data_IF_711379977546
#
_entry.id   IF_711379977546
#
_cell.length_a   1.000
_cell.length_b   1.000
_cell.length_c   1.000
_cell.angle_alpha   90.00
_cell.angle_beta   90.00
_cell.angle_gamma   90.00
#
_symmetry.space_group_name_H-M   'P 1'
#
loop_
_entity.id
_entity.type
_entity.pdbx_description
1 polymer ?
#
# COMPACT_ATOMS: atom_id res chain seq x y z
N UNK A 1 2.91 11.37 -88.75
CA UNK A 1 1.58 11.90 -87.97
C UNK A 1 1.87 11.54 -86.17
N UNK A 2 2.91 12.26 -85.34
CA UNK A 2 2.17 12.92 -84.20
C UNK A 2 1.79 12.21 -83.73
N UNK A 3 2.45 12.88 -81.69
CA UNK A 3 3.03 13.80 -81.41
C UNK A 3 3.13 13.14 -80.11
N UNK A 4 4.48 13.31 -79.11
CA UNK A 4 4.61 12.51 -77.44
C UNK A 4 4.14 13.82 -76.88
N UNK A 5 4.59 14.31 -75.68
CA UNK A 5 5.02 13.13 -74.85
C UNK A 5 4.22 12.93 -73.45
N UNK A 6 3.94 12.12 -72.49
CA UNK A 6 3.64 11.91 -71.14
C UNK A 6 4.53 12.68 -69.92
N UNK A 7 3.98 13.90 -69.33
CA UNK A 7 4.42 14.19 -68.06
C UNK A 7 3.68 15.53 -67.54
N UNK A 8 3.43 15.22 -65.84
CA UNK A 8 3.19 16.57 -65.79
C UNK A 8 1.92 16.46 -64.25
N UNK A 9 2.07 16.31 -63.05
CA UNK A 9 1.62 16.20 -61.91
C UNK A 9 -0.12 17.25 -61.58
N UNK A 10 -0.41 16.35 -61.19
CA UNK A 10 -1.00 17.51 -60.03
C UNK A 10 -2.79 18.28 -59.66
N UNK A 11 -3.50 17.10 -58.89
CA UNK A 11 -4.35 17.83 -58.34
C UNK A 11 -6.18 17.85 -58.81
N UNK A 12 -6.81 16.83 -57.83
CA UNK A 12 -8.11 17.25 -58.03
C UNK A 12 -8.60 17.20 -56.42
N UNK A 13 -9.80 17.73 -56.16
CA UNK A 13 -10.44 18.52 -55.25
C UNK A 13 -11.02 17.63 -53.66
N UNK A 14 -11.30 18.33 -52.54
CA UNK A 14 -11.37 17.36 -51.14
C UNK A 14 -13.12 17.11 -50.90
N UNK A 15 -12.93 15.51 -51.29
CA UNK A 15 -14.50 15.03 -50.98
C UNK A 15 -14.99 15.31 -49.61
N UNK A 16 -16.13 14.94 -49.63
CA UNK A 16 -17.11 15.01 -48.50
C UNK A 16 -16.84 13.93 -47.22
N UNK A 17 -16.54 14.35 -46.23
CA UNK A 17 -17.16 13.97 -44.85
C UNK A 17 -16.67 12.02 -44.96
N UNK A 18 -15.58 11.79 -44.82
CA UNK A 18 -15.29 10.02 -44.40
C UNK A 18 -15.62 9.85 -43.03
N UNK A 19 -16.50 8.61 -43.44
CA UNK A 19 -16.76 8.28 -41.46
C UNK A 19 -15.05 7.86 -41.51
N UNK A 20 -15.34 7.61 -40.02
CA UNK A 20 -14.07 7.17 -39.27
C UNK A 20 -14.04 5.88 -39.21
N UNK A 21 -13.48 4.75 -39.79
CA UNK A 21 -13.41 3.30 -39.91
C UNK A 21 -12.44 3.15 -39.28
N UNK A 22 -12.54 2.78 -38.34
CA UNK A 22 -11.27 1.96 -37.51
C UNK A 22 -10.91 0.71 -38.26
N UNK A 23 -9.42 -0.21 -38.02
CA UNK A 23 -9.14 -1.29 -38.35
C UNK A 23 -10.09 -2.35 -37.68
N UNK A 24 -10.74 -2.85 -38.61
CA UNK A 24 -11.68 -4.19 -38.02
C UNK A 24 -13.48 -4.15 -37.75
N UNK A 25 -13.48 -3.50 -39.23
CA UNK A 25 -14.76 -3.27 -39.81
C UNK A 25 -16.17 -3.53 -38.50
N UNK A 26 -16.03 -3.26 -37.52
CA UNK A 26 -17.32 -3.40 -36.67
C UNK A 26 -18.07 -1.98 -36.84
N UNK A 27 -19.13 -1.45 -37.49
CA UNK A 27 -19.75 -0.32 -37.61
C UNK A 27 -20.13 -0.39 -36.08
N UNK A 28 -19.90 0.92 -35.55
CA UNK A 28 -20.66 1.22 -34.38
C UNK A 28 -21.65 2.29 -34.54
N UNK A 29 -23.09 1.81 -33.90
CA UNK A 29 -24.42 2.36 -34.21
C UNK A 29 -24.50 3.75 -33.27
N UNK A 30 -24.56 5.10 -33.52
CA UNK A 30 -24.67 5.75 -32.42
C UNK A 30 -25.19 6.28 -30.98
N UNK A 31 -26.09 4.99 -30.96
CA UNK A 31 -26.52 4.50 -29.64
C UNK A 31 -25.59 3.87 -28.97
N UNK A 32 -24.20 3.01 -29.04
CA UNK A 32 -23.81 2.58 -28.56
C UNK A 32 -22.77 3.42 -28.14
N UNK A 33 -22.66 4.99 -28.73
CA UNK A 33 -21.65 5.49 -27.94
C UNK A 33 -21.90 6.63 -26.54
N UNK A 34 -22.52 5.68 -25.40
CA UNK A 34 -22.30 5.82 -24.09
C UNK A 34 -21.44 6.98 -23.90
N UNK A 35 -21.51 8.19 -24.23
CA UNK A 35 -20.73 9.07 -23.68
C UNK A 35 -21.42 10.16 -23.17
N UNK A 36 -21.55 11.23 -22.43
CA UNK A 36 -22.30 12.18 -22.72
C UNK A 36 -21.77 12.97 -23.36
N UNK A 37 -21.36 13.82 -24.54
CA UNK A 37 -21.61 14.71 -25.46
C UNK A 37 -22.35 16.02 -25.12
N UNK A 38 -21.88 16.71 -24.51
CA UNK A 38 -22.80 18.48 -24.39
C UNK A 38 -22.76 18.62 -25.64
N UNK A 39 -23.95 18.30 -26.64
CA UNK A 39 -23.68 19.39 -27.65
C UNK A 39 -24.67 20.88 -27.63
N UNK A 40 -23.21 21.52 -27.55
CA UNK A 40 -23.23 23.00 -27.42
C UNK A 40 -24.47 23.70 -28.46
N UNK A 41 -24.71 25.05 -28.44
CA UNK A 41 -25.60 25.40 -29.61
C UNK A 41 -24.27 25.53 -30.46
N UNK A 42 -24.74 25.49 -32.28
CA UNK A 42 -23.94 25.50 -33.35
C UNK A 42 -23.15 26.50 -33.44
N UNK A 43 -21.84 26.44 -33.37
CA UNK A 43 -20.69 27.23 -34.03
C UNK A 43 -19.55 26.57 -33.66
N UNK A 44 -19.33 26.26 -32.22
CA UNK A 44 -17.74 25.80 -32.47
C UNK A 44 -17.86 24.29 -31.80
N UNK A 45 -16.79 24.16 -33.45
CA UNK A 45 -16.30 22.21 -33.54
C UNK A 45 -15.50 21.94 -31.92
N UNK A 46 -15.55 21.28 -30.77
CA UNK A 46 -14.75 21.39 -29.87
C UNK A 46 -13.56 20.82 -30.10
N UNK A 47 -12.89 22.12 -30.52
CA UNK A 47 -11.19 21.79 -30.83
C UNK A 47 -10.89 20.14 -29.45
N UNK A 48 -10.34 19.29 -30.29
CA UNK A 48 -9.52 18.56 -29.44
C UNK A 48 -8.50 19.60 -28.31
N UNK A 49 -8.59 19.42 -27.46
CA UNK A 49 -7.79 19.94 -26.82
C UNK A 49 -6.42 19.60 -26.85
N UNK A 50 -5.63 20.63 -27.61
CA UNK A 50 -4.45 20.10 -28.52
C UNK A 50 -3.31 20.01 -27.40
N UNK A 51 -3.44 18.70 -27.08
CA UNK A 51 -2.64 18.57 -25.30
C UNK A 51 -1.30 18.44 -26.22
N UNK A 52 -0.77 19.60 -25.53
CA UNK A 52 0.11 19.50 -26.04
C UNK A 52 1.58 18.81 -25.20
N UNK A 53 2.32 17.95 -25.89
CA UNK A 53 3.22 16.44 -25.17
C UNK A 53 4.18 16.50 -24.43
N UNK A 54 4.75 18.44 -24.67
CA UNK A 54 5.76 18.57 -23.64
C UNK A 54 4.87 19.34 -22.73
N UNK A 55 3.98 19.72 -22.33
CA UNK A 55 2.74 20.06 -21.04
C UNK A 55 2.57 19.07 -20.22
N UNK A 56 2.53 17.46 -21.01
CA UNK A 56 2.37 16.51 -20.37
C UNK A 56 3.22 15.84 -19.68
N UNK A 57 4.55 15.65 -20.59
CA UNK A 57 5.59 15.29 -19.81
C UNK A 57 6.27 16.13 -18.79
N UNK A 58 5.84 17.49 -18.54
CA UNK A 58 5.95 17.65 -17.53
C UNK A 58 5.22 17.63 -16.50
N UNK A 59 4.15 17.80 -16.60
CA UNK A 59 3.01 17.49 -15.84
C UNK A 59 3.23 15.85 -14.98
N UNK A 60 3.21 15.19 -15.80
CA UNK A 60 3.97 13.37 -15.37
C UNK A 60 5.38 13.68 -14.43
N UNK A 61 6.72 14.61 -14.69
CA UNK A 61 7.98 14.65 -14.02
C UNK A 61 6.81 15.37 -12.51
N UNK A 62 6.30 16.18 -12.50
CA UNK A 62 6.30 16.72 -11.50
C UNK A 62 5.32 16.06 -10.76
N UNK A 63 4.67 15.12 -11.19
CA UNK A 63 3.57 14.24 -10.46
C UNK A 63 4.55 12.57 -9.90
N UNK A 64 5.84 12.64 -10.83
CA UNK A 64 6.30 11.66 -10.05
C UNK A 64 7.08 12.14 -9.12
N UNK A 65 7.66 13.18 -9.26
CA UNK A 65 8.68 13.59 -8.26
C UNK A 65 7.86 13.71 -6.84
N UNK A 66 6.96 14.39 -6.79
CA UNK A 66 5.75 14.41 -6.00
C UNK A 66 5.75 13.45 -4.79
N UNK A 67 5.19 12.24 -5.68
CA UNK A 67 5.21 10.51 -5.53
C UNK A 67 6.62 10.68 -4.68
N UNK A 68 7.67 10.83 -5.36
CA UNK A 68 8.68 10.19 -5.11
C UNK A 68 9.33 10.80 -3.51
N UNK A 69 8.57 12.02 -3.22
CA UNK A 69 9.30 12.80 -1.97
C UNK A 69 7.80 12.00 -0.61
N UNK A 70 6.85 11.48 -1.08
CA UNK A 70 5.99 11.17 0.09
C UNK A 70 6.58 10.06 0.89
N UNK A 71 7.03 10.81 2.50
CA UNK A 71 7.41 9.57 3.31
C UNK A 71 6.94 8.51 3.36
N UNK A 72 5.35 7.73 3.15
CA UNK A 72 5.35 6.13 3.23
C UNK A 72 6.01 6.04 1.82
N UNK A 73 5.72 6.48 0.42
CA UNK A 73 6.94 6.02 -0.30
C UNK A 73 7.95 5.25 0.24
N UNK A 74 8.85 6.74 0.49
CA UNK A 74 10.48 6.81 0.73
C UNK A 74 10.46 5.13 1.98
N UNK A 75 10.01 5.23 2.90
CA UNK A 75 9.78 4.13 3.94
C UNK A 75 9.64 2.99 3.07
N UNK A 76 8.80 2.63 2.42
CA UNK A 76 8.31 0.95 1.57
C UNK A 76 9.71 1.23 0.62
N UNK A 77 10.20 2.13 0.04
CA UNK A 77 11.26 1.93 -0.84
C UNK A 77 12.23 1.54 0.05
N UNK A 78 12.71 1.93 1.22
CA UNK A 78 14.12 1.44 1.93
C UNK A 78 13.76 0.57 2.69
N UNK A 79 12.76 -0.21 2.24
CA UNK A 79 12.39 -1.69 3.17
C UNK A 79 12.36 -1.90 4.87
N UNK A 80 12.18 -0.28 5.36
CA UNK A 80 11.85 -0.33 7.08
C UNK A 80 11.38 -1.13 7.38
N UNK A 81 11.21 -1.63 9.11
CA UNK A 81 11.00 -2.34 9.53
C UNK A 81 9.48 -2.20 9.39
N UNK A 82 8.59 -3.12 9.30
CA UNK A 82 6.74 -3.36 8.77
C UNK A 82 6.44 -2.18 10.06
N UNK A 83 6.64 -2.53 11.23
CA UNK A 83 6.46 -1.57 12.43
C UNK A 83 6.18 0.09 12.37
N UNK A 84 7.29 0.21 11.73
CA UNK A 84 7.50 1.69 11.04
C UNK A 84 6.82 2.09 10.09
N UNK A 85 6.72 1.22 9.16
CA UNK A 85 5.49 1.62 7.93
C UNK A 85 4.04 1.89 8.32
N UNK A 86 4.02 0.68 9.28
CA UNK A 86 2.58 0.81 9.82
C UNK A 86 1.87 2.22 10.33
N UNK A 87 2.92 2.43 11.01
CA UNK A 87 3.17 3.84 11.91
C UNK A 87 2.39 4.96 10.89
N UNK A 88 3.67 4.81 9.81
CA UNK A 88 3.27 6.21 9.14
C UNK A 88 2.26 6.15 8.38
N UNK A 89 1.57 4.65 7.69
CA UNK A 89 0.27 4.81 7.27
C UNK A 89 -0.50 4.80 8.00
N UNK A 90 -1.02 4.60 9.48
CA UNK A 90 -1.80 4.99 10.02
C UNK A 90 -1.99 6.60 10.66
N UNK A 91 -0.78 7.17 10.30
CA UNK A 91 -0.43 8.95 10.36
C UNK A 91 -1.09 9.54 9.24
N UNK A 92 -1.09 9.07 8.35
CA UNK A 92 -1.39 9.44 6.92
C UNK A 92 -2.92 9.25 6.54
N UNK A 93 -3.58 7.55 6.75
CA UNK A 93 -4.92 7.66 6.72
C UNK A 93 -5.79 8.83 7.65
N UNK A 94 -5.21 9.16 9.25
CA UNK A 94 -5.98 9.92 10.40
C UNK A 94 -5.42 10.94 9.40
N UNK A 95 -4.65 11.53 8.86
CA UNK A 95 -4.76 12.74 8.24
C UNK A 95 -5.81 13.13 7.05
N UNK A 96 -6.00 12.23 6.46
CA UNK A 96 -7.42 12.02 5.44
C UNK A 96 -8.16 12.13 5.82
N UNK A 97 -8.80 11.58 6.37
CA UNK A 97 -9.97 11.43 7.45
C UNK A 97 -10.18 12.88 8.02
N UNK A 98 -8.67 13.30 8.81
CA UNK A 98 -9.08 14.93 9.54
C UNK A 98 -9.53 15.73 8.20
N UNK A 99 -8.70 15.60 6.96
CA UNK A 99 -9.45 16.48 5.88
C UNK A 99 -10.99 16.71 5.58
N UNK A 100 -11.05 15.05 5.03
CA UNK A 100 -12.98 14.64 4.98
C UNK A 100 -13.29 15.60 6.23
N UNK A 101 -13.31 15.40 7.43
CA UNK A 101 -14.16 16.49 7.93
C UNK A 101 -14.06 17.46 8.12
N UNK A 102 -12.99 18.28 7.66
CA UNK A 102 -13.04 19.62 7.55
C UNK A 102 -13.88 20.00 6.38
N UNK A 103 -13.71 19.14 5.30
CA UNK A 103 -14.28 19.52 4.26
C UNK A 103 -15.71 19.59 4.17
N UNK A 104 -16.00 18.17 4.90
CA UNK A 104 -17.61 18.16 5.60
C UNK A 104 -18.10 19.39 6.20
N UNK A 105 -17.21 19.90 6.95
CA UNK A 105 -17.85 20.77 7.87
C UNK A 105 -17.73 22.48 6.71
N UNK A 106 -17.07 22.90 6.17
CA UNK A 106 -17.01 23.50 5.03
C UNK A 106 -18.45 23.54 4.41
N UNK A 107 -18.64 22.88 3.24
CA UNK A 107 -19.10 22.40 2.70
C UNK A 107 -20.98 22.34 3.33
N UNK A 108 -21.36 21.80 4.53
CA UNK A 108 -22.15 22.32 5.50
C UNK A 108 -22.55 23.37 5.73
N UNK A 109 -21.48 24.32 6.08
CA UNK A 109 -21.86 25.67 6.24
C UNK A 109 -22.75 26.56 4.73
N UNK A 110 -22.23 25.61 3.85
CA UNK A 110 -22.50 26.69 2.42
C UNK A 110 -23.74 25.46 2.05
N UNK A 111 -24.40 24.96 3.00
CA UNK A 111 -25.87 24.42 2.98
C UNK A 111 -25.97 23.05 2.12
N UNK A 112 -24.59 22.57 1.29
CA UNK A 112 -24.62 21.45 0.33
C UNK A 112 -24.40 20.25 0.59
N UNK A 113 -24.80 19.45 -0.18
CA UNK A 113 -24.77 17.79 0.68
C UNK A 113 -23.80 17.29 0.72
N UNK A 114 -23.43 16.65 1.97
CA UNK A 114 -22.11 16.24 2.62
C UNK A 114 -22.16 14.53 3.04
N UNK A 115 -23.06 14.02 2.80
CA UNK A 115 -23.31 12.62 2.21
C UNK A 115 -22.01 11.98 1.87
N UNK A 116 -21.33 12.71 0.56
CA UNK A 116 -19.97 11.58 -0.20
C UNK A 116 -18.57 11.96 1.28
N UNK A 117 -18.99 13.07 1.51
CA UNK A 117 -17.60 13.51 2.48
C UNK A 117 -17.85 12.39 4.03
N UNK A 118 -19.25 12.07 3.96
CA UNK A 118 -19.44 11.34 5.36
C UNK A 118 -18.68 9.61 5.05
N UNK A 119 -19.73 9.62 4.14
CA UNK A 119 -19.41 7.85 3.31
C UNK A 119 -17.69 7.77 3.30
N UNK A 120 -17.55 8.62 2.55
CA UNK A 120 -15.38 8.45 2.54
C UNK A 120 -15.24 8.42 4.15
N UNK A 121 -15.49 9.10 5.03
CA UNK A 121 -14.86 9.16 5.93
C UNK A 121 -15.10 8.20 7.01
N UNK A 122 -16.33 7.34 7.17
CA UNK A 122 -16.61 6.10 7.37
C UNK A 122 -15.63 5.27 6.77
N UNK A 123 -15.61 4.99 5.82
CA UNK A 123 -14.85 3.78 5.06
C UNK A 123 -13.27 4.38 5.53
N UNK A 124 -12.92 5.18 5.21
CA UNK A 124 -11.73 5.65 6.36
C UNK A 124 -11.42 5.13 7.48
N UNK A 125 -12.34 5.40 8.31
CA UNK A 125 -12.14 5.20 9.85
C UNK A 125 -12.47 3.30 10.03
N UNK A 126 -13.10 2.77 9.06
CA UNK A 126 -13.10 1.31 9.17
C UNK A 126 -11.91 0.44 8.64
N UNK A 127 -10.99 1.04 7.60
CA UNK A 127 -9.86 0.67 6.93
C UNK A 127 -8.75 1.08 8.29
N UNK A 128 -8.51 2.20 8.91
CA UNK A 128 -8.07 2.70 10.22
C UNK A 128 -8.39 1.31 11.33
N UNK A 129 -9.80 1.28 11.78
CA UNK A 129 -10.11 -0.28 12.88
C UNK A 129 -9.58 -1.07 12.44
N UNK A 130 -9.58 -1.43 11.03
CA UNK A 130 -8.74 -2.78 10.69
C UNK A 130 -7.21 -3.10 11.06
N UNK A 131 -6.83 -1.91 10.70
CA UNK A 131 -5.12 -2.16 10.52
C UNK A 131 -4.70 -1.89 12.07
N UNK A 132 -5.56 -1.52 12.81
CA UNK A 132 -5.07 -1.09 13.83
C UNK A 132 -5.38 -2.32 15.19
N UNK A 133 -6.32 -3.20 14.13
CA UNK A 133 -6.96 -4.28 15.03
C UNK A 133 -5.93 -6.01 14.81
N UNK A 134 -5.62 -5.49 13.21
CA UNK A 134 -4.67 -6.90 12.43
C UNK A 134 -2.97 -6.16 14.04
N UNK A 135 -2.95 -4.87 13.34
CA UNK A 135 -1.65 -4.81 14.82
C UNK A 135 -1.46 -5.14 16.08
N UNK A 136 -2.56 -4.89 16.93
CA UNK A 136 -2.84 -5.55 18.18
C UNK A 136 -2.98 -7.34 18.21
N UNK A 137 -3.65 -7.80 17.49
CA UNK A 137 -3.15 -9.39 16.84
C UNK A 137 -1.86 -9.64 16.54
N UNK A 138 -0.94 -9.17 15.72
CA UNK A 138 0.09 -9.63 15.81
C UNK A 138 1.20 -9.23 16.76
N UNK A 139 0.72 -8.00 17.19
CA UNK A 139 1.94 -7.93 18.47
C UNK A 139 0.97 -9.18 19.67
N UNK A 140 -0.23 -9.55 19.60
CA UNK A 140 -0.46 -10.68 20.34
C UNK A 140 -0.07 -11.96 20.13
N UNK A 141 0.06 -12.33 18.69
CA UNK A 141 0.77 -13.47 18.24
C UNK A 141 2.55 -13.68 18.28
N UNK A 142 3.27 -12.52 18.61
CA UNK A 142 4.83 -12.15 18.63
C UNK A 142 4.57 -12.79 20.59
N UNK A 143 3.91 -12.64 20.96
CA UNK A 143 3.41 -14.10 22.40
C UNK A 143 4.48 -14.97 21.99
N UNK A 144 5.83 -15.28 22.27
CA UNK A 144 6.68 -15.98 22.02
C UNK A 144 5.87 -17.55 22.78
N UNK A 145 5.78 -18.35 21.73
CA UNK A 145 5.02 -19.72 21.68
C UNK A 145 6.51 -20.59 22.34
N UNK A 146 6.27 -20.46 23.86
CA UNK A 146 7.13 -20.96 24.88
C UNK A 146 6.81 -22.60 24.51
N UNK A 147 6.05 -23.07 23.83
CA UNK A 147 5.94 -24.94 23.28
C UNK A 147 6.29 -24.88 22.11
N UNK A 148 6.70 -24.01 21.18
CA UNK A 148 7.06 -24.16 19.98
C UNK A 148 8.27 -24.77 19.30
N UNK A 149 8.14 -25.73 18.46
CA UNK A 149 9.80 -26.84 18.07
C UNK A 149 10.52 -25.68 18.13
N UNK A 150 10.50 -24.64 17.84
CA UNK A 150 11.88 -23.56 17.33
C UNK A 150 12.13 -23.24 18.53
N UNK A 151 11.28 -22.51 19.70
CA UNK A 151 11.48 -22.08 21.23
C UNK A 151 12.78 -23.28 21.57
N UNK A 152 11.83 -24.76 21.74
CA UNK A 152 12.42 -25.96 22.29
C UNK A 152 13.90 -26.05 22.02
N UNK A 153 14.38 -25.63 20.39
CA UNK A 153 15.74 -25.81 19.63
C UNK A 153 16.40 -25.12 20.23
N UNK A 154 16.03 -23.96 20.66
CA UNK A 154 17.15 -22.48 21.13
C UNK A 154 17.20 -22.63 22.43
N UNK A 155 16.32 -23.03 22.89
CA UNK A 155 16.37 -23.60 24.69
C UNK A 155 17.21 -24.54 24.89
N UNK A 156 17.53 -25.69 23.85
CA UNK A 156 18.65 -26.62 23.60
C UNK A 156 19.43 -25.74 23.90
N UNK A 157 19.94 -25.30 22.50
CA UNK A 157 20.85 -24.38 22.29
C UNK A 157 21.90 -23.85 23.26
N UNK A 158 20.77 -23.08 24.39
CA UNK A 158 21.42 -22.45 25.42
C UNK A 158 21.73 -23.17 26.74
N UNK A 159 21.31 -24.37 27.02
CA UNK A 159 21.21 -25.49 27.61
C UNK A 159 23.03 -25.90 27.54
N UNK A 160 22.84 -26.40 26.48
CA UNK A 160 24.58 -26.81 25.44
C UNK A 160 25.50 -25.66 25.64
N UNK A 161 24.97 -24.63 25.94
CA UNK A 161 26.06 -23.20 26.09
C UNK A 161 26.50 -23.87 27.95
N UNK A 162 25.61 -23.20 28.77
CA UNK A 162 25.11 -23.43 30.10
C UNK A 162 26.58 -24.78 30.41
N UNK A 163 26.27 -25.75 30.17
CA UNK A 163 27.05 -27.42 29.85
C UNK A 163 28.47 -26.94 29.79
N UNK A 164 28.34 -26.36 28.20
CA UNK A 164 30.11 -26.42 27.89
C UNK A 164 30.83 -24.94 28.32
N UNK A 165 29.96 -24.07 29.02
CA UNK A 165 30.70 -23.08 29.96
C UNK A 165 31.46 -23.58 31.05
N UNK A 166 29.98 -24.35 32.10
CA UNK A 166 30.85 -25.04 33.21
C UNK A 166 32.37 -26.05 32.49
N UNK A 167 32.11 -26.89 32.03
CA UNK A 167 32.80 -28.11 31.43
C UNK A 167 34.23 -27.18 31.11
N UNK A 168 34.23 -25.88 30.33
CA UNK A 168 35.49 -24.93 30.18
C UNK A 168 36.07 -23.81 31.63
N UNK A 169 35.35 -23.77 32.36
CA UNK A 169 35.61 -23.57 33.99
C UNK A 169 36.25 -24.42 34.53
N UNK A 170 36.69 -25.86 34.52
CA UNK A 170 37.18 -26.81 34.98
C UNK A 170 35.77 -27.30 36.17
N UNK A 171 34.67 -27.49 35.96
CA UNK A 171 33.55 -28.06 36.75
C UNK A 171 33.74 -29.90 36.28
N UNK A 172 33.60 -30.41 37.53
CA UNK A 172 33.78 -31.87 36.99
C UNK A 172 32.05 -32.32 36.47
N UNK A 173 31.94 -33.34 36.16
CA UNK A 173 30.45 -33.76 35.39
C UNK A 173 29.74 -34.09 36.93
N UNK A 174 30.69 -34.87 37.90
CA UNK A 174 29.49 -35.57 39.22
C UNK A 174 28.69 -33.64 39.56
N UNK A 175 29.74 -32.93 39.21
CA UNK A 175 29.17 -31.83 40.15
C UNK A 175 27.99 -31.22 39.29
N UNK A 176 28.21 -31.41 37.70
CA UNK A 176 27.32 -30.55 36.98
C UNK A 176 26.16 -31.39 36.86
N UNK A 177 26.01 -32.63 36.62
CA UNK A 177 24.62 -33.43 36.52
C UNK A 177 23.38 -32.91 37.45
N UNK A 178 24.33 -33.17 39.24
CA UNK A 178 23.36 -32.69 40.12
C UNK A 178 22.57 -30.88 39.88
N UNK A 179 23.48 -30.43 39.69
CA UNK A 179 22.82 -29.38 38.51
C UNK A 179 21.63 -29.07 38.05
N UNK A 180 22.28 -29.73 36.56
CA UNK A 180 21.04 -29.87 35.86
C UNK A 180 19.80 -30.60 36.16
N UNK A 181 20.00 -30.97 37.54
CA UNK A 181 18.79 -32.32 37.57
C UNK A 181 17.82 -31.14 38.57
N UNK A 182 18.42 -30.27 39.53
CA UNK A 182 18.07 -29.44 40.22
C UNK A 182 17.09 -28.32 39.80
N UNK A 183 17.91 -27.90 38.51
CA UNK A 183 17.64 -26.92 37.61
C UNK A 183 16.13 -27.45 36.56
N UNK A 184 16.09 -28.53 36.38
CA UNK A 184 14.98 -29.06 35.64
C UNK A 184 13.93 -29.81 36.99
N UNK A 185 14.11 -29.50 38.13
CA UNK A 185 13.09 -29.46 38.89
C UNK A 185 12.52 -28.22 39.27
N UNK A 186 13.53 -27.04 39.22
CA UNK A 186 12.97 -25.68 39.43
C UNK A 186 12.26 -24.95 38.35
N UNK A 187 12.72 -25.72 36.80
CA UNK A 187 12.33 -25.06 35.89
C UNK A 187 10.53 -25.83 35.57
N UNK A 188 10.09 -26.70 36.44
CA UNK A 188 8.45 -27.33 36.82
C UNK A 188 8.00 -26.14 37.16
N UNK A 189 6.45 -25.99 36.47
CA UNK A 189 5.70 -24.87 36.39
C UNK A 189 6.54 -23.59 36.06
N UNK A 190 7.27 -23.52 35.36
CA UNK A 190 8.06 -21.86 35.22
C UNK A 190 7.10 -21.37 34.32
N UNK A 191 6.21 -21.61 33.52
CA UNK A 191 5.12 -21.22 32.78
C UNK A 191 4.49 -20.03 34.05
N UNK A 192 4.32 -20.54 35.13
CA UNK A 192 3.05 -19.96 36.09
C UNK A 192 4.18 -18.88 36.57
N UNK A 193 5.23 -19.38 36.80
CA UNK A 193 6.15 -18.32 37.32
C UNK A 193 6.64 -17.00 36.54
N UNK A 194 6.80 -17.01 35.76
CA UNK A 194 6.87 -16.07 34.40
C UNK A 194 5.59 -15.16 34.07
N UNK A 195 4.39 -15.89 33.92
CA UNK A 195 3.55 -15.14 33.95
C UNK A 195 2.78 -14.38 35.51
N UNK A 196 3.19 -14.61 36.37
CA UNK A 196 3.56 -14.27 37.93
C UNK A 196 4.16 -13.12 37.93
N UNK A 197 5.56 -13.37 37.43
CA UNK A 197 6.96 -11.99 37.13
C UNK A 197 5.90 -10.98 36.55
N UNK A 198 5.64 -11.69 35.04
CA UNK A 198 5.62 -10.57 34.32
C UNK A 198 4.02 -9.72 34.91
N UNK A 199 3.34 -9.77 35.90
CA UNK A 199 1.82 -9.30 36.44
C UNK A 199 2.18 -8.26 37.40
N UNK A 200 3.38 -8.91 37.49
CA UNK A 200 4.18 -7.78 38.51
C UNK A 200 5.24 -6.49 38.36
N UNK A 201 5.44 -6.96 37.07
CA UNK A 201 6.69 -6.06 36.72
C UNK A 201 5.96 -4.49 35.73
N UNK A 202 4.11 -4.75 36.07
CA UNK A 202 3.40 -3.67 35.26
C UNK A 202 2.65 -2.89 36.51
#
# INVERSE_FOLDING_TARGET
MSDGPTDGDGRDPPDKGKLIVFPGGKKVDPKDVGAGYIIGRTGDVPTPDIIDPVAVDEEVRKRIDYVNKQELVEVVRKGANTAATIDILLLEIAEEISHLKWERRKTAREGKNTSNYTIQRINGLRSLAEVLLKRKEAALAERLDLKSPRFQAVFKVWMEFFYSSMEKAGVDQATMDPVFEQMRADMVDWEVKMEAAAASAV
#
